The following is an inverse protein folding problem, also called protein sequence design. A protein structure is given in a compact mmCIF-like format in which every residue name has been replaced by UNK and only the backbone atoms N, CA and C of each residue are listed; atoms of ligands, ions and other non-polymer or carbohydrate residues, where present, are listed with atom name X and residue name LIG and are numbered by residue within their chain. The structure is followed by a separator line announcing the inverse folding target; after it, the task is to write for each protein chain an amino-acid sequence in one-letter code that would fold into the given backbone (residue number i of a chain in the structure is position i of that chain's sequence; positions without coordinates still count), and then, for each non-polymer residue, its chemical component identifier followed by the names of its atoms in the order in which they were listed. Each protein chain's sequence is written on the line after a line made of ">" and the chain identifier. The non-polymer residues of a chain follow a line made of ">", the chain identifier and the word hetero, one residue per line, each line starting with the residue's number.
data_IF_622237027218
#
_entry.id   IF_622237027218
#
_cell.length_a   1.000
_cell.length_b   1.000
_cell.length_c   1.000
_cell.angle_alpha   90.00
_cell.angle_beta   90.00
_cell.angle_gamma   90.00
#
_symmetry.space_group_name_H-M   'P 1'
#
loop_
_entity.id
_entity.type
_entity.pdbx_description
1 polymer ?
#
# COMPACT_ATOMS: atom_id res chain seq x y z
N UNK A 1 3.19 -10.93 -12.82
CA UNK A 1 4.26 -10.16 -11.78
C UNK A 1 3.03 -10.24 -10.90
N UNK A 2 3.53 -10.34 -9.50
CA UNK A 2 2.71 -10.51 -8.21
C UNK A 2 3.41 -9.67 -7.56
N UNK A 3 2.41 -8.29 -6.69
CA UNK A 3 2.76 -7.53 -5.48
C UNK A 3 1.72 -7.68 -4.66
N UNK A 4 2.56 -7.32 -3.43
CA UNK A 4 1.76 -7.17 -1.71
C UNK A 4 1.38 -5.76 -1.98
N UNK A 5 -0.32 -5.59 -2.27
CA UNK A 5 -0.34 -4.13 -2.64
C UNK A 5 -0.67 -3.52 -1.58
N UNK A 6 -0.65 -2.27 -1.21
CA UNK A 6 -0.92 -1.40 -0.12
C UNK A 6 -1.53 -0.60 -1.01
N UNK A 7 -2.89 -0.76 -0.87
CA UNK A 7 -3.86 0.42 -1.62
C UNK A 7 -3.57 1.64 -0.69
N UNK A 8 -3.46 2.44 0.70
CA UNK A 8 -3.06 3.37 1.47
C UNK A 8 -4.61 3.90 1.70
N UNK A 9 -4.68 4.72 2.66
CA UNK A 9 -5.91 4.96 3.00
C UNK A 9 -6.60 6.12 2.19
N UNK A 10 -5.82 6.83 1.33
CA UNK A 10 -6.79 8.20 0.40
C UNK A 10 -7.94 7.24 -0.78
N UNK A 11 -6.97 5.80 -1.05
CA UNK A 11 -8.16 5.38 -1.88
C UNK A 11 -9.34 4.66 -1.52
N UNK A 12 -9.44 4.75 -0.55
CA UNK A 12 -10.37 4.04 0.21
C UNK A 12 -11.40 5.16 0.83
N UNK A 13 -10.90 6.34 0.83
CA UNK A 13 -11.84 8.00 1.32
C UNK A 13 -11.38 8.92 0.50
N UNK A 14 -10.91 9.58 0.50
CA UNK A 14 -10.51 10.80 -0.23
C UNK A 14 -10.64 10.52 -1.96
N UNK A 15 -10.09 9.36 -2.44
CA UNK A 15 -9.74 9.29 -3.71
C UNK A 15 -10.24 7.99 -4.01
N UNK A 16 -11.58 7.63 -3.98
CA UNK A 16 -12.03 6.42 -3.95
C UNK A 16 -12.12 5.26 -5.03
N UNK A 17 -11.85 6.41 -6.44
CA UNK A 17 -11.83 6.29 -8.03
C UNK A 17 -10.48 5.54 -8.06
N UNK A 18 -9.28 5.69 -7.12
CA UNK A 18 -7.81 5.54 -7.65
C UNK A 18 -8.04 3.73 -7.41
N UNK A 19 -8.81 3.10 -6.31
CA UNK A 19 -8.72 1.65 -5.97
C UNK A 19 -9.44 0.67 -7.31
N UNK A 20 -10.28 0.94 -7.83
CA UNK A 20 -10.96 0.45 -8.83
C UNK A 20 -10.15 0.24 -9.89
N UNK A 21 -9.57 1.42 -10.66
CA UNK A 21 -8.85 2.03 -11.35
C UNK A 21 -7.29 1.31 -11.54
N UNK A 22 -6.96 0.97 -10.07
CA UNK A 22 -5.56 0.02 -10.12
C UNK A 22 -5.77 -0.98 -10.43
N UNK A 23 -6.56 -1.64 -9.84
CA UNK A 23 -7.34 -2.87 -9.85
C UNK A 23 -7.26 -3.50 -11.52
N UNK A 24 -8.34 -2.35 -12.50
CA UNK A 24 -8.93 -2.44 -13.39
C UNK A 24 -7.52 -2.66 -14.17
N UNK A 25 -6.38 -1.68 -14.39
CA UNK A 25 -5.39 -1.64 -15.18
C UNK A 25 -4.78 -2.36 -14.63
N UNK A 26 -4.33 -2.59 -13.85
CA UNK A 26 -3.30 -3.78 -12.99
C UNK A 26 -3.61 -5.41 -14.19
N UNK A 27 -5.02 -5.53 -13.79
CA UNK A 27 -5.88 -6.81 -14.57
C UNK A 27 -5.12 -6.73 -16.04
N UNK A 28 -5.55 -5.70 -16.72
CA UNK A 28 -4.99 -5.68 -17.94
C UNK A 28 -3.68 -5.59 -18.33
N UNK A 29 -2.99 -5.43 -17.68
CA UNK A 29 -1.10 -5.71 -17.43
C UNK A 29 -0.87 -6.84 -17.22
N UNK A 30 -1.55 -7.90 -16.66
CA UNK A 30 -1.17 -9.09 -15.75
C UNK A 30 -0.46 -8.99 -15.02
N UNK A 31 -0.65 -7.69 -14.23
CA UNK A 31 -0.29 -7.93 -12.77
C UNK A 31 -1.40 -7.79 -11.47
N UNK A 32 -0.70 -8.95 -10.86
CA UNK A 32 -1.29 -9.65 -9.73
C UNK A 32 -1.05 -8.99 -8.80
N UNK A 33 -2.54 -8.18 -7.83
CA UNK A 33 -2.18 -7.68 -6.93
C UNK A 33 -2.95 -8.22 -5.52
N UNK A 34 -1.91 -8.82 -5.00
CA UNK A 34 -2.52 -9.52 -3.44
C UNK A 34 -2.63 -8.38 -2.39
N UNK A 35 -3.72 -8.03 -1.62
CA UNK A 35 -4.23 -6.74 -1.39
C UNK A 35 -3.65 -7.09 0.30
N UNK A 36 -2.36 -5.98 0.80
CA UNK A 36 -2.31 -6.75 2.29
C UNK A 36 -3.47 -6.22 3.02
N UNK A 37 -4.03 -7.26 4.53
CA UNK A 37 -4.93 -6.94 5.12
C UNK A 37 -4.04 -6.42 6.82
N UNK A 38 -4.83 -5.41 7.29
CA UNK A 38 -4.42 -4.78 8.68
C UNK A 38 -2.97 -4.52 9.25
N UNK A 39 -3.19 -3.43 7.65
CA UNK A 39 -1.65 -2.68 7.58
C UNK A 39 -2.20 -1.42 7.85
N UNK A 40 -1.66 -0.63 9.13
CA UNK A 40 -1.85 0.92 9.13
C UNK A 40 -1.22 2.47 8.03
N UNK A 41 -2.15 3.37 8.31
CA UNK A 41 -1.80 4.43 7.38
C UNK A 41 -0.18 5.17 7.81
N UNK A 42 0.23 5.12 7.00
CA UNK A 42 1.85 5.75 6.62
C UNK A 42 2.27 7.00 7.89
N UNK A 43 1.15 7.92 8.31
CA UNK A 43 1.33 8.92 8.12
C UNK A 43 1.70 10.61 7.48
N UNK A 44 1.40 9.89 6.02
CA UNK A 44 1.92 11.05 4.87
C UNK A 44 3.20 11.41 5.26
N UNK A 45 4.28 11.37 5.77
CA UNK A 45 5.03 12.15 6.33
C UNK A 45 5.26 13.45 6.92
N UNK A 46 3.63 13.53 7.91
CA UNK A 46 3.23 14.76 8.59
C UNK A 46 3.65 13.84 10.59
N UNK A 47 3.44 12.77 10.80
CA UNK A 47 3.85 11.88 12.01
C UNK A 47 5.49 11.88 11.70
N UNK A 48 5.36 12.24 13.66
CA UNK A 48 6.54 12.24 14.40
C UNK A 48 7.24 10.69 13.53
N UNK A 49 9.17 10.67 13.32
CA UNK A 49 9.63 9.80 12.74
C UNK A 49 9.23 8.57 13.96
N UNK A 50 9.83 8.66 15.49
CA UNK A 50 9.30 7.84 16.28
C UNK A 50 8.32 7.12 16.72
N UNK A 51 7.40 7.38 15.62
CA UNK A 51 5.58 7.28 15.88
C UNK A 51 5.58 6.29 14.52
N UNK A 52 6.09 7.06 13.13
CA UNK A 52 5.62 6.69 11.93
C UNK A 52 6.73 5.66 11.42
N UNK A 53 7.96 5.23 11.92
CA UNK A 53 9.15 4.26 11.88
C UNK A 53 8.53 2.57 11.84
N UNK A 54 7.79 2.38 13.49
CA UNK A 54 7.66 1.24 13.70
C UNK A 54 6.37 1.02 13.32
N UNK A 55 4.92 1.66 12.94
CA UNK A 55 3.63 1.92 11.74
C UNK A 55 4.27 1.54 10.58
N UNK A 56 5.40 1.88 10.12
CA UNK A 56 5.60 1.94 8.42
C UNK A 56 6.39 -0.05 8.32
N UNK A 57 7.29 -0.08 9.69
CA UNK A 57 7.86 -1.59 9.38
C UNK A 57 7.71 -3.22 9.89
N UNK A 58 6.03 -2.36 10.69
CA UNK A 58 4.87 -3.57 10.81
C UNK A 58 4.30 -3.63 9.18
N UNK A 59 4.15 -2.63 8.41
CA UNK A 59 3.49 -2.80 7.11
C UNK A 59 4.67 -3.56 6.11
N UNK A 60 5.84 -3.31 6.18
CA UNK A 60 7.05 -3.51 5.22
C UNK A 60 7.06 -5.44 5.81
N UNK A 61 7.20 -5.73 7.04
CA UNK A 61 7.11 -7.01 7.84
C UNK A 61 6.13 -7.91 7.11
N UNK A 62 4.66 -7.50 7.47
CA UNK A 62 3.64 -8.25 6.51
C UNK A 62 3.75 -8.06 4.85
N UNK A 63 4.71 -7.61 4.21
CA UNK A 63 4.92 -7.99 2.99
C UNK A 63 6.27 -9.21 2.67
N UNK A 64 7.18 -8.94 3.62
CA UNK A 64 7.94 -9.85 3.77
C UNK A 64 7.19 -11.27 4.11
N UNK A 65 6.10 -11.18 4.48
CA UNK A 65 5.92 -13.07 5.47
C UNK A 65 5.10 -13.37 4.36
N UNK A 66 4.53 -12.15 3.13
CA UNK A 66 3.93 -12.59 1.59
C UNK A 66 5.22 -13.29 0.51
N UNK A 67 6.47 -12.34 1.12
CA UNK A 67 7.46 -12.74 -0.03
C UNK A 67 7.46 -12.34 -1.24
N UNK A 68 6.66 -11.25 -1.02
CA UNK A 68 6.15 -10.64 -2.35
C UNK A 68 6.94 -8.81 -2.19
N UNK A 69 6.95 -8.60 -3.59
CA UNK A 69 7.48 -6.87 -3.49
C UNK A 69 6.54 -6.01 -3.17
N UNK A 70 6.59 -5.07 -2.10
CA UNK A 70 5.30 -3.85 -2.12
C UNK A 70 5.16 -2.55 -3.23
N UNK A 71 3.87 -2.84 -3.55
CA UNK A 71 3.04 -1.78 -4.72
C UNK A 71 2.18 -1.28 -3.70
N UNK A 72 2.30 0.43 -4.00
CA UNK A 72 0.99 1.35 -3.59
C UNK A 72 0.97 2.33 -4.78
N UNK A 73 -0.30 2.96 -4.97
CA UNK A 73 -0.81 3.77 -5.80
C UNK A 73 -0.86 5.10 -5.38
N UNK A 74 -0.21 5.44 -3.79
CA UNK A 74 -0.34 6.29 -3.10
C UNK A 74 1.09 7.06 -3.07
N UNK A 75 0.81 8.20 -3.79
CA UNK A 75 2.16 9.04 -3.66
C UNK A 75 3.25 9.44 -2.04
N UNK A 76 1.79 9.91 -1.31
CA UNK A 76 2.63 9.95 -0.19
C UNK A 76 2.70 9.22 0.97
N UNK A 77 2.38 7.58 0.70
CA UNK A 77 2.81 6.67 1.31
C UNK A 77 3.79 5.95 0.27
N UNK A 78 4.53 5.74 -0.51
CA UNK A 78 6.06 5.89 -0.75
C UNK A 78 6.92 6.65 -0.15
N UNK A 79 6.79 7.61 0.24
CA UNK A 79 7.54 8.32 0.87
C UNK A 79 8.02 7.75 2.82
#
# INVERSE_FOLDING_TARGET
>A
MKYAFYPGCVSRGGCPELYPSAVKVSAKLGIELEEMKDVACTGAGVLPQHLSDPINARTFAKAEQLGLPIMTICSTCQG
#
